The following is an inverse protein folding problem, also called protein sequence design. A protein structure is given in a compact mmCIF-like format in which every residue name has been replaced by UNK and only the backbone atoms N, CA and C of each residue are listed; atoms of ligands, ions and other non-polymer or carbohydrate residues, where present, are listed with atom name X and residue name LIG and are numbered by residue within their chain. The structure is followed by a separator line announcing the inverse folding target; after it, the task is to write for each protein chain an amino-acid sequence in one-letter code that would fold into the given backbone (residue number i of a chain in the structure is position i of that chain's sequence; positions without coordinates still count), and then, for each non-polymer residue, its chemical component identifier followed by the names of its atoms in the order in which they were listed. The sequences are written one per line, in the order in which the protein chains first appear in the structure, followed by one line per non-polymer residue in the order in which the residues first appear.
data_IF_108285859214
#
_entry.id   IF_108285859214
#
_cell.length_a   1.000
_cell.length_b   1.000
_cell.length_c   1.000
_cell.angle_alpha   90.00
_cell.angle_beta   90.00
_cell.angle_gamma   90.00
#
_symmetry.space_group_name_H-M   'P 1'
#
loop_
_entity.id
_entity.type
_entity.pdbx_description
1 polymer ?
#
# COMPACT_ATOMS: atom_id res chain seq x y z
N UNK A 1 2.02 25.09 21.88
CA UNK A 1 2.40 23.74 22.02
C UNK A 1 2.67 23.57 20.58
N UNK A 2 4.15 23.23 20.86
CA UNK A 2 5.04 22.42 19.55
C UNK A 2 4.05 21.72 18.25
N UNK A 3 3.63 22.01 17.28
CA UNK A 3 3.13 20.60 16.70
C UNK A 3 4.30 20.29 16.35
N UNK A 4 4.62 19.30 16.39
CA UNK A 4 5.65 18.39 15.57
C UNK A 4 5.11 17.45 14.02
N UNK A 5 5.48 18.43 13.07
CA UNK A 5 4.83 18.29 11.93
C UNK A 5 6.00 17.85 11.44
N UNK A 6 6.07 15.94 10.97
CA UNK A 6 6.93 15.24 10.72
C UNK A 6 6.81 15.38 8.86
N UNK A 7 7.74 16.09 8.52
CA UNK A 7 8.01 16.11 7.07
C UNK A 7 8.15 14.47 6.78
N UNK A 8 7.06 13.74 5.82
CA UNK A 8 7.69 12.73 5.80
C UNK A 8 8.06 12.43 4.59
N UNK A 9 9.42 12.17 4.28
CA UNK A 9 9.98 11.96 3.06
C UNK A 9 9.57 10.85 2.34
N UNK A 10 9.31 10.68 1.32
CA UNK A 10 9.32 9.61 0.11
C UNK A 10 10.13 8.52 0.66
N UNK A 11 11.59 8.60 0.18
CA UNK A 11 12.77 8.36 0.36
C UNK A 11 12.97 7.40 1.97
N UNK A 12 12.17 7.98 2.87
CA UNK A 12 12.30 8.05 4.39
C UNK A 12 11.47 6.30 3.98
N UNK A 13 10.30 7.14 3.55
CA UNK A 13 9.26 6.09 3.55
C UNK A 13 9.71 4.41 2.96
N UNK A 14 10.79 4.24 1.94
CA UNK A 14 11.17 3.53 1.30
C UNK A 14 12.48 3.04 1.58
N UNK A 15 12.92 3.30 2.31
CA UNK A 15 14.21 3.21 3.02
C UNK A 15 14.18 1.91 4.17
N UNK A 16 14.85 1.15 4.10
CA UNK A 16 14.91 -0.16 4.32
C UNK A 16 13.35 -1.40 4.61
N UNK A 17 13.08 -0.79 3.25
CA UNK A 17 11.66 -1.80 2.93
C UNK A 17 11.06 -3.15 2.57
N UNK A 18 10.53 -3.92 2.92
CA UNK A 18 10.17 -5.22 2.32
C UNK A 18 9.06 -5.03 1.79
N UNK A 19 8.94 -5.42 0.58
CA UNK A 19 7.08 -5.64 -0.21
C UNK A 19 7.10 -7.41 0.09
N UNK A 20 5.80 -7.50 0.20
CA UNK A 20 5.15 -8.21 0.33
C UNK A 20 4.24 -8.64 -0.93
N UNK A 21 4.71 -9.94 -1.57
CA UNK A 21 4.37 -10.09 -3.25
C UNK A 21 4.06 -11.81 -3.49
N UNK A 22 3.14 -11.66 -4.49
CA UNK A 22 3.01 -13.29 -4.79
C UNK A 22 3.72 -13.82 -5.09
N UNK A 23 4.31 -15.41 -5.19
CA UNK A 23 5.05 -16.15 -5.65
C UNK A 23 5.72 -16.26 -6.86
N UNK A 24 4.66 -15.91 -7.28
CA UNK A 24 4.63 -16.32 -9.16
C UNK A 24 5.18 -15.10 -9.60
N UNK A 25 5.67 -13.83 -9.25
CA UNK A 25 6.33 -13.02 -9.80
C UNK A 25 7.59 -13.04 -9.75
N UNK A 26 7.97 -14.19 -8.71
CA UNK A 26 9.70 -14.61 -8.74
C UNK A 26 9.94 -15.56 -10.36
N UNK A 27 9.16 -15.61 -11.14
CA UNK A 27 9.48 -16.36 -11.77
C UNK A 27 9.00 -15.52 -13.07
N UNK A 28 8.87 -14.45 -13.14
CA UNK A 28 8.69 -13.56 -14.40
C UNK A 28 10.21 -12.46 -13.92
N UNK A 29 11.04 -12.85 -15.23
CA UNK A 29 12.36 -12.93 -15.62
C UNK A 29 12.29 -10.99 -16.17
N UNK A 30 12.87 -9.87 -16.02
CA UNK A 30 14.04 -10.14 -14.72
C UNK A 30 13.17 -9.52 -13.27
N UNK A 31 12.11 -9.16 -13.32
CA UNK A 31 11.53 -8.15 -11.93
C UNK A 31 11.70 -9.51 -11.17
N UNK A 32 11.45 -10.57 -11.25
CA UNK A 32 11.65 -11.67 -10.17
C UNK A 32 12.93 -11.84 -9.27
N UNK A 33 13.60 -12.10 -10.48
CA UNK A 33 14.96 -11.99 -9.57
C UNK A 33 16.17 -10.89 -8.87
N UNK A 34 15.11 -9.90 -9.87
CA UNK A 34 15.53 -8.44 -9.11
C UNK A 34 14.94 -8.13 -7.33
N UNK A 35 13.67 -8.26 -7.64
CA UNK A 35 12.75 -8.43 -6.44
C UNK A 35 13.57 -9.38 -5.42
N UNK A 36 13.78 -10.78 -5.83
CA UNK A 36 14.33 -11.45 -4.41
C UNK A 36 15.92 -11.10 -4.36
N UNK A 37 16.77 -10.32 -5.14
CA UNK A 37 17.78 -9.63 -4.46
C UNK A 37 17.63 -8.65 -3.37
N UNK A 38 16.29 -7.99 -4.35
CA UNK A 38 16.25 -6.47 -3.35
C UNK A 38 15.63 -6.83 -1.25
N UNK A 39 15.11 -8.65 -1.65
CA UNK A 39 14.45 -9.08 0.18
C UNK A 39 12.96 -9.05 0.15
N UNK A 40 12.52 -8.85 -1.33
CA UNK A 40 11.32 -9.17 -1.28
C UNK A 40 10.54 -10.67 -1.13
N UNK A 41 9.47 -10.54 -0.25
CA UNK A 41 8.53 -11.68 0.40
C UNK A 41 7.98 -11.78 -0.43
N UNK A 42 7.72 -13.37 -0.68
CA UNK A 42 7.20 -13.77 -1.25
C UNK A 42 6.64 -14.84 -0.51
N UNK A 43 5.01 -14.62 -1.09
CA UNK A 43 3.75 -15.20 0.19
C UNK A 43 3.24 -16.05 -1.37
N UNK A 44 2.96 -17.55 -0.74
CA UNK A 44 2.52 -18.63 -1.81
C UNK A 44 0.64 -18.43 -1.15
N UNK A 45 -0.19 -18.28 -1.77
CA UNK A 45 -1.84 -17.98 -1.59
C UNK A 45 -2.37 -19.11 -1.58
N UNK A 46 -2.16 -20.54 -1.93
CA UNK A 46 -2.54 -21.79 -2.61
C UNK A 46 -2.12 -22.91 -0.85
N UNK A 47 -0.78 -22.11 0.03
CA UNK A 47 -0.40 -22.68 0.90
C UNK A 47 -0.49 -21.67 1.97
N UNK A 48 -1.53 -21.95 2.57
CA UNK A 48 -1.80 -21.30 4.40
C UNK A 48 -1.02 -21.19 5.22
N UNK A 49 -0.09 -22.22 4.93
CA UNK A 49 0.92 -22.67 5.94
C UNK A 49 2.52 -22.19 5.74
N UNK A 50 2.65 -21.95 4.61
CA UNK A 50 3.44 -21.42 3.83
C UNK A 50 4.06 -20.00 3.81
N UNK A 51 2.31 -19.31 3.79
CA UNK A 51 2.06 -18.19 3.93
C UNK A 51 2.56 -17.49 5.47
N UNK A 52 1.69 -17.96 6.39
CA UNK A 52 1.73 -17.67 7.97
C UNK A 52 3.31 -17.79 8.01
N UNK A 53 4.15 -18.74 7.67
CA UNK A 53 5.54 -18.82 8.15
C UNK A 53 5.95 -17.29 7.43
N UNK A 54 6.14 -17.03 6.19
CA UNK A 54 6.48 -15.97 5.58
C UNK A 54 6.00 -14.62 6.32
N UNK A 55 4.72 -14.53 6.77
CA UNK A 55 4.20 -13.58 7.61
C UNK A 55 4.95 -13.52 8.91
N UNK A 56 5.10 -14.64 9.69
CA UNK A 56 5.97 -14.24 10.99
C UNK A 56 7.88 -13.94 10.80
N UNK A 57 8.07 -14.49 9.53
CA UNK A 57 9.45 -14.42 9.06
C UNK A 57 9.65 -12.65 9.00
N UNK A 58 8.68 -11.97 8.47
CA UNK A 58 8.48 -10.57 7.97
C UNK A 58 8.52 -9.57 9.45
N UNK A 59 7.37 -10.67 10.87
CA UNK A 59 7.12 -9.81 11.92
C UNK A 59 8.94 -9.46 12.63
N UNK A 60 9.61 -11.12 12.46
CA UNK A 60 10.74 -10.83 13.06
C UNK A 60 11.75 -9.57 12.52
N UNK A 61 11.52 -9.44 10.97
CA UNK A 61 12.01 -8.36 10.54
C UNK A 61 11.89 -7.08 10.97
N UNK A 62 10.60 -6.80 10.86
CA UNK A 62 10.17 -5.45 11.08
C UNK A 62 10.82 -5.12 13.11
N UNK A 63 10.68 -6.28 13.58
CA UNK A 63 10.70 -6.31 15.44
C UNK A 63 12.34 -5.87 15.81
N UNK A 64 13.21 -7.04 15.02
CA UNK A 64 14.25 -6.65 15.04
C UNK A 64 15.59 -6.17 14.19
N UNK A 65 14.88 -5.57 12.84
CA UNK A 65 15.82 -4.94 12.05
C UNK A 65 15.14 -3.43 11.94
N UNK A 66 14.17 -3.26 12.11
CA UNK A 66 13.49 -2.09 12.34
C UNK A 66 13.19 -2.20 10.36
N UNK A 67 13.04 -3.00 10.01
CA UNK A 67 12.80 -3.01 8.29
C UNK A 67 10.82 -2.47 8.02
N UNK A 68 10.59 -2.00 7.31
CA UNK A 68 9.65 -1.58 7.26
C UNK A 68 8.83 -2.63 5.87
N UNK A 69 7.06 -2.67 6.45
CA UNK A 69 7.29 -3.84 5.48
C UNK A 69 5.63 -3.03 4.48
N UNK A 70 5.82 -3.26 3.60
CA UNK A 70 4.84 -2.69 2.63
C UNK A 70 3.84 -3.95 1.83
N UNK A 71 2.65 -3.61 2.13
CA UNK A 71 1.59 -4.64 2.09
C UNK A 71 0.33 -3.87 0.93
N UNK A 72 0.01 -4.72 0.24
CA UNK A 72 -1.19 -4.65 -0.60
C UNK A 72 -2.52 -4.96 0.55
N UNK A 73 -2.99 -4.57 1.14
CA UNK A 73 -4.23 -5.89 1.97
C UNK A 73 -5.12 -6.46 1.28
N UNK A 74 -5.70 -6.07 0.18
CA UNK A 74 -6.44 -6.61 -0.78
C UNK A 74 -5.87 -7.78 -1.57
N UNK A 75 -4.79 -7.63 -1.81
CA UNK A 75 -3.80 -8.33 -2.55
C UNK A 75 -3.90 -8.59 -3.78
N UNK A 76 -4.92 -8.35 -4.29
CA UNK A 76 -5.21 -8.48 -6.02
C UNK A 76 -5.61 -7.03 -6.71
N UNK A 77 -5.04 -6.92 -8.20
CA UNK A 77 -6.26 -6.06 -8.47
C UNK A 77 -7.38 -5.56 -8.33
N UNK A 78 -8.21 -4.62 -8.42
CA UNK A 78 -9.70 -4.41 -8.14
C UNK A 78 -9.91 -3.84 -9.56
N UNK A 79 -9.06 -4.37 -10.95
CA UNK A 79 -10.05 -3.84 -12.12
C UNK A 79 -10.63 -2.91 -12.55
N UNK A 80 -11.04 -1.87 -12.05
CA UNK A 80 -12.14 -0.90 -11.77
C UNK A 80 -13.16 -1.44 -11.32
N UNK A 81 -12.93 -1.96 -9.91
CA UNK A 81 -14.40 -2.21 -9.34
C UNK A 81 -14.16 -1.94 -8.23
N UNK A 82 -13.41 -0.83 -7.51
CA UNK A 82 -12.91 0.22 -6.50
C UNK A 82 -12.36 -0.54 -5.89
N UNK A 83 -12.33 -0.66 -4.02
CA UNK A 83 -11.81 -0.81 -3.15
C UNK A 83 -11.84 -2.16 -2.78
N UNK A 84 -11.28 -2.85 -2.86
CA UNK A 84 -12.04 -4.21 -2.60
C UNK A 84 -11.72 -4.99 -0.86
N UNK A 85 -12.17 -5.77 -0.16
CA UNK A 85 -12.08 -6.03 1.23
C UNK A 85 -10.60 -6.72 1.37
N UNK A 86 -10.22 -6.54 2.54
CA UNK A 86 -9.03 -6.35 3.29
C UNK A 86 -8.82 -7.77 3.62
N UNK A 87 -7.42 -7.88 3.50
CA UNK A 87 -6.96 -9.06 3.94
C UNK A 87 -6.49 -9.08 5.35
N UNK A 88 -6.28 -10.42 6.15
CA UNK A 88 -6.41 -9.69 8.13
C UNK A 88 -4.87 -10.37 8.01
N UNK A 89 -4.56 -10.64 7.06
CA UNK A 89 -2.60 -11.54 7.24
C UNK A 89 -1.51 -10.22 7.20
N UNK A 90 -1.72 -8.79 7.01
CA UNK A 90 -1.07 -7.40 7.16
C UNK A 90 -1.51 -6.95 8.57
N UNK A 91 -2.50 -7.07 9.02
CA UNK A 91 -2.67 -6.45 10.23
C UNK A 91 -2.51 -6.94 11.20
N UNK A 92 -2.81 -8.46 11.40
CA UNK A 92 -1.91 -9.14 12.28
C UNK A 92 -0.23 -8.95 12.60
N UNK A 93 0.61 -8.69 11.60
CA UNK A 93 1.62 -8.70 12.05
C UNK A 93 1.70 -7.05 12.89
N UNK A 94 1.16 -6.25 12.37
CA UNK A 94 0.97 -4.48 12.32
C UNK A 94 0.82 -5.05 13.74
N UNK A 95 -0.70 -5.25 14.43
CA UNK A 95 -0.90 -5.38 15.71
C UNK A 95 0.10 -6.47 16.53
N UNK A 96 0.23 -7.76 16.08
CA UNK A 96 1.74 -8.49 17.01
C UNK A 96 2.89 -7.33 17.04
N UNK A 97 3.27 -6.96 16.35
CA UNK A 97 4.59 -5.86 16.19
C UNK A 97 4.16 -4.90 16.97
N UNK A 98 2.90 -4.53 17.26
CA UNK A 98 2.57 -2.96 17.73
C UNK A 98 3.30 -1.85 17.32
N UNK A 99 3.35 -1.95 15.52
CA UNK A 99 3.75 -1.22 15.14
C UNK A 99 2.67 -0.55 14.37
N UNK A 100 3.10 0.74 13.91
CA UNK A 100 1.73 2.17 13.46
C UNK A 100 1.51 1.17 11.69
N UNK A 101 0.71 1.67 11.49
CA UNK A 101 -0.29 1.42 10.05
C UNK A 101 -0.10 2.80 9.20
N UNK A 102 0.47 3.17 8.28
CA UNK A 102 0.35 4.02 7.34
C UNK A 102 -0.25 3.74 5.79
N UNK A 103 -1.57 3.94 6.12
CA UNK A 103 -2.03 4.33 4.79
C UNK A 103 -1.81 5.11 3.89
N UNK A 104 -1.60 4.32 2.59
CA UNK A 104 -1.03 5.04 1.37
C UNK A 104 -1.80 5.02 0.36
N UNK A 105 -3.31 6.24 -0.07
CA UNK A 105 -4.29 6.01 -0.88
C UNK A 105 -3.67 6.34 -2.32
N UNK A 106 -3.83 5.67 -3.16
CA UNK A 106 -3.45 5.84 -5.13
C UNK A 106 -5.11 6.17 -5.88
N UNK A 107 -5.19 7.25 -6.20
CA UNK A 107 -6.20 7.93 -7.21
C UNK A 107 -6.32 6.77 -8.20
N UNK A 108 -7.93 6.84 -8.53
CA UNK A 108 -8.36 5.66 -9.29
C UNK A 108 -7.33 5.53 -10.86
N UNK A 109 -6.95 4.66 -11.60
CA UNK A 109 -6.44 5.00 -12.89
C UNK A 109 -7.29 4.92 -13.87
N UNK A 110 -7.52 6.18 -14.32
CA UNK A 110 -8.71 6.02 -15.76
C UNK A 110 -7.69 5.93 -16.70
N UNK A 111 -6.65 6.35 -17.17
CA UNK A 111 -5.80 6.07 -17.71
C UNK A 111 -5.31 4.63 -18.23
N UNK A 112 -5.42 3.13 -17.31
CA UNK A 112 -5.12 1.72 -17.73
C UNK A 112 -6.71 1.21 -18.15
N UNK A 113 -6.97 0.75 -19.44
CA UNK A 113 -8.42 0.06 -19.88
C UNK A 113 -7.82 -1.59 -19.69
N UNK A 114 -8.53 -2.25 -18.24
CA UNK A 114 -7.71 -3.31 -18.31
C UNK A 114 -8.93 -4.91 -19.10
N UNK A 115 -10.22 -4.27 -19.59
CA UNK A 115 -10.34 -4.92 -20.49
C UNK A 115 -9.85 -4.94 -21.68
N UNK A 116 -9.65 -3.72 -22.07
CA UNK A 116 -8.81 -3.66 -23.60
C UNK A 116 -7.14 -3.71 -23.77
N UNK A 117 -6.29 -4.08 -22.36
CA UNK A 117 -5.34 -4.09 -22.64
C UNK A 117 -4.61 -2.53 -22.60
N UNK A 118 -5.16 -1.67 -22.87
CA UNK A 118 -4.29 -0.21 -23.40
C UNK A 118 -3.73 0.47 -21.74
N UNK A 119 -3.08 0.63 -22.53
CA UNK A 119 -2.44 2.17 -21.10
C UNK A 119 -2.08 3.59 -22.07
N UNK A 120 -2.79 4.63 -21.14
CA UNK A 120 -2.59 5.81 -22.11
C UNK A 120 -1.87 6.39 -20.90
N UNK A 121 -1.72 7.68 -21.22
CA UNK A 121 -0.81 8.73 -20.40
C UNK A 121 -1.75 9.10 -19.47
N UNK A 122 -1.46 9.45 -18.39
CA UNK A 122 -2.29 9.92 -17.45
C UNK A 122 -1.75 10.23 -16.06
N UNK A 123 -2.27 10.89 -15.30
CA UNK A 123 -1.88 10.90 -14.02
C UNK A 123 -2.67 10.21 -12.69
N UNK A 124 -1.66 10.01 -11.77
CA UNK A 124 -2.27 9.60 -10.59
C UNK A 124 -1.79 10.12 -9.38
N UNK A 125 -2.46 10.75 -8.86
CA UNK A 125 -2.15 11.10 -7.24
C UNK A 125 -2.31 10.32 -6.00
N UNK A 126 -1.25 10.62 -5.28
CA UNK A 126 -1.16 9.52 -4.09
C UNK A 126 -0.99 10.56 -2.42
N UNK A 127 -1.66 10.07 -1.66
CA UNK A 127 -2.05 10.45 -0.84
C UNK A 127 -1.77 9.62 0.68
N UNK A 128 -0.66 10.15 1.59
CA UNK A 128 -0.48 9.35 2.70
C UNK A 128 -1.02 10.26 3.43
N UNK A 129 -2.13 9.12 4.08
CA UNK A 129 -3.02 9.61 5.46
C UNK A 129 -1.53 9.12 6.84
N UNK A 130 -2.34 9.80 8.06
CA UNK A 130 -1.72 10.00 9.31
C UNK A 130 -1.21 8.60 9.58
N UNK A 131 0.05 8.60 10.64
CA UNK A 131 -0.12 6.98 11.26
C UNK A 131 -0.73 6.28 11.89
N UNK A 132 -1.34 5.16 11.50
CA UNK A 132 -2.51 4.64 12.71
C UNK A 132 -1.60 3.80 13.57
N UNK A 133 -1.75 4.11 15.23
CA UNK A 133 -1.62 3.28 16.38
C UNK A 133 -1.77 2.27 16.15
N UNK A 134 -1.53 0.75 16.42
CA UNK A 134 -2.02 -0.10 17.20
C UNK A 134 -1.99 -0.95 18.22
N UNK A 135 -1.72 0.51 18.94
CA UNK A 135 -1.52 0.54 21.02
C UNK A 135 -3.21 0.42 20.77
N UNK A 136 -3.25 -0.71 21.62
CA UNK A 136 -4.97 -0.76 22.05
C UNK A 136 -5.68 -1.59 21.19
N UNK A 137 -5.22 -1.94 20.31
CA UNK A 137 -5.51 -3.72 19.44
C UNK A 137 -5.58 -4.76 19.75
N UNK A 138 -6.37 -5.35 19.82
CA UNK A 138 -5.77 -6.79 19.99
C UNK A 138 -6.37 -7.53 18.87
N UNK A 139 -5.32 -9.10 18.57
CA UNK A 139 -5.71 -9.79 17.66
C UNK A 139 -7.14 -10.73 17.56
N UNK A 140 -7.83 -10.23 18.10
CA UNK A 140 -10.00 -10.49 18.07
C UNK A 140 -10.16 -9.54 17.42
N UNK A 141 -10.05 -8.06 17.67
CA UNK A 141 -10.29 -7.00 16.97
C UNK A 141 -9.63 -6.94 15.46
N UNK A 142 -8.92 -7.61 15.13
CA UNK A 142 -7.81 -7.38 13.98
C UNK A 142 -8.93 -6.99 12.49
N UNK A 143 -10.07 -7.75 12.48
CA UNK A 143 -10.72 -7.51 11.33
C UNK A 143 -11.53 -6.30 11.68
N UNK A 144 -12.02 -5.67 12.60
CA UNK A 144 -12.62 -4.68 12.73
C UNK A 144 -11.07 -3.30 12.60
N UNK A 145 -10.16 -3.68 13.03
CA UNK A 145 -9.30 -2.74 12.61
C UNK A 145 -8.70 -2.29 11.21
N UNK A 146 -8.88 -3.92 10.53
CA UNK A 146 -8.01 -3.94 8.87
C UNK A 146 -9.78 -3.05 8.18
N UNK A 147 -10.93 -3.18 8.57
CA UNK A 147 -12.14 -2.87 8.02
C UNK A 147 -12.26 -0.71 8.26
N UNK A 148 -11.66 -0.29 9.53
CA UNK A 148 -11.72 0.98 10.04
C UNK A 148 -9.95 1.63 9.20
N UNK A 149 -9.33 1.30 8.85
CA UNK A 149 -8.34 1.46 8.03
C UNK A 149 -8.84 1.11 6.35
N UNK A 150 -9.44 0.13 5.78
CA UNK A 150 -10.43 0.09 5.03
C UNK A 150 -11.18 1.42 4.54
N UNK A 151 -12.04 1.79 5.85
CA UNK A 151 -12.86 3.02 5.50
C UNK A 151 -12.61 4.52 5.46
N UNK A 152 -10.81 4.73 6.12
CA UNK A 152 -10.28 5.49 5.81
C UNK A 152 -9.99 6.01 4.12
N UNK A 153 -9.20 5.13 4.31
CA UNK A 153 -8.59 4.47 2.82
C UNK A 153 -9.85 4.83 1.50
N UNK A 154 -10.76 4.32 1.67
CA UNK A 154 -12.24 4.45 0.91
C UNK A 154 -12.58 6.11 0.84
N UNK A 155 -12.71 6.31 1.79
CA UNK A 155 -12.91 7.88 1.94
C UNK A 155 -11.76 9.08 1.52
N UNK A 156 -10.90 8.94 1.44
CA UNK A 156 -9.73 9.46 0.92
C UNK A 156 -9.85 9.05 -0.85
N UNK A 157 -9.99 7.89 -1.18
CA UNK A 157 -9.61 7.31 -2.51
C UNK A 157 -10.91 8.00 -3.03
N UNK A 158 -11.81 8.37 -2.26
CA UNK A 158 -13.51 8.82 -3.59
C UNK A 158 -12.99 10.59 -3.39
N UNK A 159 -12.40 10.92 -2.46
CA UNK A 159 -12.14 12.43 -2.38
C UNK A 159 -10.99 12.70 -3.74
N UNK A 160 -9.53 11.77 -3.82
CA UNK A 160 -9.11 11.68 -4.61
C UNK A 160 -9.16 11.60 -6.13
N UNK A 161 -10.57 10.91 -6.35
CA UNK A 161 -11.39 10.40 -7.46
C UNK A 161 -11.65 11.67 -8.18
N UNK A 162 -12.48 12.39 -7.15
CA UNK A 162 -13.19 13.91 -7.34
C UNK A 162 -12.44 14.60 -7.60
N UNK A 163 -10.71 15.16 -7.05
CA UNK A 163 -9.91 16.04 -7.58
C UNK A 163 -9.38 15.94 -8.77
N UNK A 164 -9.24 14.15 -9.19
CA UNK A 164 -8.06 13.89 -9.86
C UNK A 164 -9.53 14.04 -11.55
N UNK A 165 -10.71 13.91 -11.24
CA UNK A 165 -11.50 14.25 -12.61
C UNK A 165 -11.98 16.32 -12.45
N UNK A 166 -11.60 16.59 -11.30
CA UNK A 166 -11.28 18.58 -11.82
C UNK A 166 -10.05 18.59 -12.18
N UNK A 167 -8.91 17.77 -12.17
CA UNK A 167 -7.28 17.85 -12.57
C UNK A 167 -7.43 17.56 -14.10
N UNK A 168 -8.18 16.70 -14.96
CA UNK A 168 -8.60 16.27 -16.46
C UNK A 168 -9.76 17.63 -16.89
N UNK A 169 -9.87 18.73 -16.39
CA UNK A 169 -10.71 19.72 -17.30
C UNK A 169 -9.49 20.65 -17.07
N UNK A 170 -8.96 20.94 -16.72
CA UNK A 170 -7.61 21.94 -16.55
C UNK A 170 -6.88 21.52 -16.99
N UNK A 171 -6.68 21.69 -18.56
CA UNK A 171 -5.91 21.87 -19.66
C UNK A 171 -4.41 21.78 -19.73
N UNK A 172 -4.58 22.99 -18.70
CA UNK A 172 -3.23 23.55 -18.08
C UNK A 172 -2.22 22.88 -17.22
N UNK A 173 -2.65 22.23 -16.27
CA UNK A 173 -2.16 21.68 -15.35
C UNK A 173 -1.62 20.02 -15.67
N UNK A 174 -2.22 19.58 -16.77
CA UNK A 174 -1.34 18.69 -17.48
C UNK A 174 -0.02 18.74 -18.04
N UNK A 175 0.33 19.76 -18.62
CA UNK A 175 1.60 19.87 -19.45
C UNK A 175 2.71 20.48 -18.39
N UNK A 176 2.63 20.83 -17.00
CA UNK A 176 4.02 21.00 -16.67
C UNK A 176 4.34 19.91 -15.54
N UNK A 177 5.79 19.37 -16.07
CA UNK A 177 6.65 18.49 -15.24
C UNK A 177 6.43 19.44 -13.80
N UNK A 178 5.54 18.84 -12.98
CA UNK A 178 5.77 19.16 -11.24
C UNK A 178 6.05 18.18 -10.62
N UNK A 179 7.46 17.89 -9.36
CA UNK A 179 7.64 16.93 -8.94
C UNK A 179 6.38 16.46 -8.08
N UNK A 180 6.69 15.66 -7.16
CA UNK A 180 5.06 14.35 -7.02
C UNK A 180 4.69 15.29 -5.43
N UNK A 181 3.23 15.82 -6.07
CA UNK A 181 2.71 16.56 -4.96
C UNK A 181 2.11 15.31 -3.92
N UNK A 182 2.66 15.39 -2.72
CA UNK A 182 2.13 14.47 -1.62
C UNK A 182 1.01 15.46 -0.85
N UNK A 183 -0.16 15.23 -0.87
CA UNK A 183 -1.55 15.52 -0.23
C UNK A 183 -1.27 15.24 0.77
N UNK A 184 -1.38 16.23 1.50
CA UNK A 184 -1.53 15.70 3.12
C UNK A 184 -3.28 15.71 3.65
#
# INVERSE_FOLDING_TARGET
MPFFVAKVNVRELISRSTLIVKKEILYLVPFGQLSWLAGVAFVNRSNSAQANKVLDDCEKLLVNKNIKIWVYPEGTRSYGKGMLQFKRGAFKIAINAQAPVVPIVISPYYFMDYKNNTMSKGHGIISVLDPIPTKGWTMDKCDEFAENVRQLMMAEYEKLGKELTVMQQDTDWLNVKRPIRLVK
#
